data_IF_234397523621
#
_entry.id   IF_234397523621
#
_cell.length_a   1.000
_cell.length_b   1.000
_cell.length_c   1.000
_cell.angle_alpha   90.00
_cell.angle_beta   90.00
_cell.angle_gamma   90.00
#
_symmetry.space_group_name_H-M   'P 1'
#
loop_
_entity.id
_entity.type
_entity.pdbx_description
1 polymer ?
#
# COMPACT_ATOMS: atom_id res chain seq x y z
N UNK A 1 6.18 0.01 -19.08
CA UNK A 1 4.88 0.72 -18.50
C UNK A 1 4.88 0.56 -16.97
N UNK A 2 4.98 0.16 -16.29
CA UNK A 2 5.09 0.63 -14.88
C UNK A 2 4.90 1.57 -14.04
N UNK A 3 5.71 3.01 -14.63
CA UNK A 3 5.46 4.10 -13.80
C UNK A 3 4.30 4.71 -14.18
N UNK A 4 3.12 4.84 -14.61
CA UNK A 4 2.40 5.20 -14.72
C UNK A 4 1.31 4.37 -13.46
N UNK A 5 1.28 3.51 -12.85
CA UNK A 5 0.37 3.07 -11.73
C UNK A 5 0.19 3.60 -10.47
N UNK A 6 2.11 3.77 -10.42
CA UNK A 6 2.70 4.71 -8.48
C UNK A 6 2.06 6.23 -9.25
N UNK A 7 2.02 6.80 -10.11
CA UNK A 7 2.04 7.98 -10.01
C UNK A 7 0.43 8.32 -10.47
N UNK A 8 -0.25 7.43 -10.91
CA UNK A 8 -1.91 7.53 -10.36
C UNK A 8 -2.16 7.35 -9.45
N UNK A 9 -1.92 6.48 -8.43
CA UNK A 9 -2.55 6.31 -7.37
C UNK A 9 -2.07 7.70 -6.62
N UNK A 10 -0.71 8.20 -6.52
CA UNK A 10 0.03 9.45 -6.12
C UNK A 10 -0.96 10.76 -6.25
N UNK A 11 -1.05 10.86 -7.21
CA UNK A 11 -1.72 11.61 -8.47
C UNK A 11 -3.11 11.96 -8.03
N UNK A 12 -4.24 11.00 -8.06
CA UNK A 12 -5.78 10.69 -7.69
C UNK A 12 -5.95 11.19 -6.66
N UNK A 13 -4.95 11.45 -5.51
CA UNK A 13 -5.16 11.76 -4.11
C UNK A 13 -5.56 13.47 -4.33
N UNK A 14 -4.65 14.21 -5.33
CA UNK A 14 -4.21 15.25 -5.86
C UNK A 14 -5.39 16.49 -6.85
N UNK A 15 -6.04 15.53 -7.58
CA UNK A 15 -6.66 15.89 -8.64
C UNK A 15 -8.23 16.41 -8.65
N UNK A 16 -8.69 16.80 -7.55
CA UNK A 16 -10.21 16.96 -6.71
C UNK A 16 -10.08 18.55 -6.81
N UNK A 17 -9.39 19.09 -7.14
CA UNK A 17 -9.32 20.97 -6.50
C UNK A 17 -8.49 21.98 -7.68
N UNK A 18 -9.24 21.58 -9.00
CA UNK A 18 -8.81 22.74 -9.92
C UNK A 18 -10.13 22.81 -10.75
N UNK A 19 -10.93 23.19 -10.50
CA UNK A 19 -12.10 24.33 -11.36
C UNK A 19 -12.89 24.84 -10.12
N UNK A 20 -12.34 25.91 -10.03
CA UNK A 20 -13.10 27.32 -9.80
C UNK A 20 -12.16 28.31 -9.21
N UNK A 21 -11.98 29.04 -10.23
CA UNK A 21 -10.56 30.25 -9.86
C UNK A 21 -12.27 31.63 -9.30
N UNK A 22 -12.51 31.85 -8.34
CA UNK A 22 -13.19 32.80 -7.98
C UNK A 22 -12.65 33.18 -6.17
N UNK A 23 -11.49 34.31 -5.90
CA UNK A 23 -11.87 34.76 -5.10
C UNK A 23 -12.24 34.35 -3.58
N UNK A 24 -11.12 34.49 -2.47
CA UNK A 24 -10.80 34.97 -1.23
C UNK A 24 -9.82 34.43 -0.88
N UNK A 25 -9.28 35.82 -0.37
CA UNK A 25 -8.09 35.66 0.45
C UNK A 25 -8.52 35.24 1.75
N UNK A 26 -8.01 34.24 2.44
CA UNK A 26 -7.78 33.79 3.93
C UNK A 26 -7.97 32.75 4.36
N UNK A 27 -6.90 31.80 4.89
CA UNK A 27 -6.79 30.51 5.48
C UNK A 27 -6.19 29.64 4.80
N UNK A 28 -4.73 29.85 3.92
CA UNK A 28 -3.86 28.82 4.07
C UNK A 28 -3.09 28.37 5.41
N UNK A 29 -3.83 28.07 6.62
CA UNK A 29 -3.38 27.41 7.77
C UNK A 29 -3.46 26.18 7.34
N UNK A 30 -2.74 25.19 7.74
CA UNK A 30 -2.10 23.84 7.94
C UNK A 30 -2.88 23.13 8.00
N UNK A 31 -3.35 22.16 6.64
CA UNK A 31 -3.88 20.65 6.62
C UNK A 31 -2.29 20.38 6.61
N UNK A 32 -1.53 20.15 8.14
CA UNK A 32 -1.16 19.32 8.66
C UNK A 32 -1.85 18.33 8.98
N UNK A 33 -2.89 17.43 8.32
CA UNK A 33 -3.67 16.99 8.54
C UNK A 33 -3.31 16.03 10.34
N UNK A 34 -3.99 16.20 11.20
CA UNK A 34 -3.40 15.40 12.64
C UNK A 34 -4.44 14.20 12.12
N UNK A 35 -3.77 13.16 11.19
CA UNK A 35 -4.65 11.74 11.29
C UNK A 35 -4.86 11.06 12.55
N UNK A 36 -5.67 11.75 13.02
CA UNK A 36 -6.71 11.19 14.37
C UNK A 36 -6.94 9.89 14.10
N UNK A 37 -6.33 8.95 14.25
CA UNK A 37 -6.39 7.52 14.43
C UNK A 37 -7.92 7.11 14.02
N UNK A 38 -8.15 6.65 13.76
CA UNK A 38 -10.08 5.94 12.77
C UNK A 38 -10.12 4.94 13.94
N UNK A 39 -11.73 4.55 14.40
CA UNK A 39 -11.79 3.30 15.04
C UNK A 39 -11.56 2.47 14.27
N UNK A 40 -10.65 1.00 15.57
CA UNK A 40 -10.61 0.33 15.43
C UNK A 40 -11.18 -1.01 13.73
N UNK A 41 -11.28 -1.68 12.99
CA UNK A 41 -11.55 -2.32 12.00
C UNK A 41 -12.80 -1.66 11.61
N UNK A 42 -12.75 -0.91 10.94
CA UNK A 42 -13.34 0.17 9.84
C UNK A 42 -12.41 0.24 8.34
N UNK A 43 -13.04 0.67 7.57
CA UNK A 43 -12.30 0.67 5.93
C UNK A 43 -11.69 2.40 6.68
N UNK A 44 -11.84 3.34 7.08
CA UNK A 44 -10.55 4.38 7.05
C UNK A 44 -9.58 3.59 7.92
N UNK A 45 -9.99 2.81 9.21
CA UNK A 45 -8.96 2.49 9.76
C UNK A 45 -7.96 1.86 9.18
N UNK A 46 -8.38 0.26 8.46
CA UNK A 46 -7.75 -0.35 7.63
C UNK A 46 -6.81 0.67 6.36
N UNK A 47 -7.23 1.56 5.55
CA UNK A 47 -6.42 2.17 5.18
C UNK A 47 -5.60 3.27 5.43
N UNK A 48 -5.77 3.69 6.66
CA UNK A 48 -4.75 4.45 7.62
C UNK A 48 -3.79 3.71 7.89
N UNK A 49 -3.93 2.27 8.87
CA UNK A 49 -2.86 1.15 9.17
C UNK A 49 -2.20 0.05 7.64
N UNK A 50 -2.81 0.35 6.92
CA UNK A 50 -2.02 -0.09 5.84
C UNK A 50 -0.90 0.88 5.78
N UNK A 51 -1.39 2.38 5.68
CA UNK A 51 -0.50 3.70 4.97
C UNK A 51 0.50 2.88 6.19
N UNK A 52 0.83 3.39 7.45
CA UNK A 52 1.60 3.30 7.86
C UNK A 52 2.72 2.24 8.23
N UNK A 53 1.63 0.90 8.03
CA UNK A 53 2.64 -0.68 7.50
C UNK A 53 3.87 -0.17 6.51
N UNK A 54 3.53 0.58 5.40
CA UNK A 54 4.09 0.50 4.07
C UNK A 54 4.65 1.95 4.39
N UNK A 55 4.74 2.87 4.89
CA UNK A 55 4.81 4.11 5.03
C UNK A 55 6.66 3.41 6.09
N UNK A 56 6.52 2.98 7.14
CA UNK A 56 7.52 2.30 7.50
C UNK A 56 8.53 1.17 6.96
N UNK A 57 7.76 0.16 6.22
CA UNK A 57 8.57 -0.52 5.10
C UNK A 57 9.20 0.53 4.10
N UNK A 58 8.78 1.11 3.52
CA UNK A 58 9.45 1.99 2.14
C UNK A 58 10.37 3.40 2.76
N UNK A 59 10.22 3.56 4.22
CA UNK A 59 11.36 4.35 4.56
C UNK A 59 12.48 3.51 5.29
N UNK A 60 12.54 2.25 5.73
CA UNK A 60 13.59 1.55 6.16
C UNK A 60 14.25 1.16 4.69
N UNK A 61 13.83 0.93 3.60
CA UNK A 61 13.98 0.89 2.64
C UNK A 61 14.39 1.15 1.25
N UNK A 62 14.14 2.64 1.47
CA UNK A 62 14.23 4.04 -0.10
C UNK A 62 15.24 3.91 -0.84
N UNK A 63 16.33 3.45 -0.36
CA UNK A 63 17.67 3.52 -1.26
C UNK A 63 17.36 2.09 -2.29
N UNK A 64 17.08 0.98 -1.58
CA UNK A 64 16.63 -0.28 -2.59
C UNK A 64 15.58 0.04 -3.61
N UNK A 65 15.06 0.33 -3.55
CA UNK A 65 13.54 0.80 -4.07
C UNK A 65 13.69 1.71 -4.92
N UNK A 66 14.60 2.87 -4.72
CA UNK A 66 15.06 4.09 -5.67
C UNK A 66 16.25 3.29 -7.01
N UNK A 67 16.60 2.52 -6.30
CA UNK A 67 17.77 1.29 -7.40
C UNK A 67 17.08 0.28 -8.13
N UNK A 68 15.52 -0.08 -7.68
CA UNK A 68 14.74 -0.83 -8.19
C UNK A 68 14.20 -0.48 -9.46
N UNK A 69 13.52 0.98 -9.01
CA UNK A 69 12.65 2.14 -9.76
C UNK A 69 13.92 2.08 -11.06
N UNK A 70 15.21 2.81 -10.56
CA UNK A 70 16.17 3.06 -11.97
C UNK A 70 16.28 1.77 -12.65
N UNK A 71 16.31 0.55 -12.64
CA UNK A 71 16.70 -0.68 -13.58
C UNK A 71 15.51 -1.10 -14.29
N UNK A 72 13.94 -0.98 -13.02
CA UNK A 72 12.93 -1.24 -14.11
C UNK A 72 12.77 -0.54 -15.69
N UNK A 73 13.42 0.88 -15.75
CA UNK A 73 12.95 1.35 -17.11
C UNK A 73 13.77 0.95 -18.45
N UNK A 74 14.90 0.05 -17.86
CA UNK A 74 16.09 0.18 -19.22
C UNK A 74 16.73 -1.58 -19.04
N UNK A 75 15.44 -2.17 -18.06
CA UNK A 75 15.51 -3.63 -18.45
C UNK A 75 15.24 -4.53 -20.06
N UNK A 76 14.18 -3.78 -20.53
CA UNK A 76 14.09 -4.82 -22.13
C UNK A 76 15.31 -4.59 -22.94
N UNK A 77 16.38 -4.09 -22.71
CA UNK A 77 17.55 -4.07 -23.63
C UNK A 77 18.85 -4.02 -23.02
N UNK A 78 18.83 -5.06 -21.50
CA UNK A 78 20.02 -4.89 -20.59
C UNK A 78 21.79 -4.93 -21.33
N UNK A 79 22.27 -3.72 -21.58
CA UNK A 79 23.78 -3.63 -21.74
C UNK A 79 24.44 -4.26 -20.40
N UNK A 80 25.76 -4.60 -20.81
CA UNK A 80 26.44 -5.62 -19.68
C UNK A 80 26.93 -4.37 -18.16
N UNK A 81 26.91 -3.53 -18.63
CA UNK A 81 26.48 -2.43 -16.86
C UNK A 81 25.54 -2.59 -16.30
N UNK A 82 24.24 -3.14 -17.26
CA UNK A 82 22.77 -3.15 -16.41
C UNK A 82 22.71 -4.46 -15.69
N UNK A 83 23.20 -5.26 -16.42
CA UNK A 83 23.77 -6.77 -15.78
C UNK A 83 24.03 -6.93 -14.86
N UNK A 84 25.85 -5.97 -14.54
CA UNK A 84 26.54 -6.23 -12.99
C UNK A 84 25.42 -5.77 -12.16
N UNK A 85 25.01 -4.68 -12.63
CA UNK A 85 23.68 -3.41 -11.51
C UNK A 85 22.81 -4.58 -10.85
N UNK A 86 22.17 -5.57 -12.19
CA UNK A 86 21.15 -6.05 -11.74
C UNK A 86 21.63 -7.40 -10.58
N UNK A 87 22.81 -7.68 -10.87
CA UNK A 87 23.52 -8.88 -10.23
C UNK A 87 23.68 -8.29 -8.33
N UNK A 88 24.43 -7.10 -8.31
CA UNK A 88 24.30 -6.58 -7.29
C UNK A 88 22.97 -6.12 -6.54
N UNK A 89 22.20 -5.64 -6.91
CA UNK A 89 20.93 -5.87 -6.74
C UNK A 89 19.77 -7.51 -6.17
N UNK A 90 20.30 -8.10 -6.65
CA UNK A 90 19.65 -9.55 -6.04
C UNK A 90 20.26 -9.54 -4.33
N UNK A 91 21.14 -9.29 -3.97
CA UNK A 91 21.27 -9.42 -2.82
C UNK A 91 20.71 -8.14 -1.90
N UNK A 92 20.48 -6.52 -2.40
CA UNK A 92 19.56 -5.76 -1.78
C UNK A 92 18.10 -6.34 -1.61
N UNK A 93 17.60 -6.95 -3.08
CA UNK A 93 16.46 -7.59 -3.10
C UNK A 93 15.67 -8.89 -2.35
N UNK A 94 16.97 -9.87 -1.89
CA UNK A 94 16.47 -10.49 -0.81
C UNK A 94 16.46 -9.93 0.59
N UNK A 95 17.56 -8.81 0.41
CA UNK A 95 16.96 -8.20 2.20
C UNK A 95 16.02 -7.50 1.97
N UNK A 96 15.16 -6.64 1.03
CA UNK A 96 14.26 -6.23 1.27
C UNK A 96 12.82 -6.92 1.38
N UNK A 97 12.96 -8.10 1.23
CA UNK A 97 11.92 -9.34 1.39
C UNK A 97 12.30 -9.79 2.69
N UNK A 98 13.41 -9.78 3.01
CA UNK A 98 13.55 -10.29 4.60
C UNK A 98 13.16 -8.90 5.10
N UNK A 99 13.10 -7.83 5.14
CA UNK A 99 12.70 -7.06 5.78
C UNK A 99 11.15 -6.68 5.53
N UNK A 100 10.12 -7.28 4.40
CA UNK A 100 8.64 -7.37 4.34
C UNK A 100 8.94 -8.67 5.47
N UNK A 101 8.83 -9.49 5.45
CA UNK A 101 8.18 -10.39 6.33
C UNK A 101 8.81 -10.25 7.70
N UNK A 102 9.69 -9.12 8.29
CA UNK A 102 9.92 -8.58 9.31
C UNK A 102 9.16 -7.10 9.86
N UNK A 103 8.99 -6.78 8.97
CA UNK A 103 7.75 -5.23 9.12
C UNK A 103 6.43 -5.20 9.15
N UNK A 104 6.21 -5.75 7.63
CA UNK A 104 4.72 -5.92 7.10
C UNK A 104 4.29 -6.83 7.48
N UNK A 105 4.73 -8.59 7.49
CA UNK A 105 3.86 -9.24 7.83
C UNK A 105 3.20 -9.29 9.31
N UNK A 106 4.31 -9.03 10.34
CA UNK A 106 3.70 -9.15 12.06
C UNK A 106 2.61 -8.19 11.97
N UNK A 107 2.74 -6.86 11.43
CA UNK A 107 1.72 -5.78 11.22
C UNK A 107 0.53 -6.19 10.81
N UNK A 108 0.23 -6.69 9.52
CA UNK A 108 -0.75 -7.28 9.12
C UNK A 108 -1.39 -8.45 10.05
N UNK A 109 -0.56 -9.23 10.41
CA UNK A 109 -1.25 -10.26 11.02
C UNK A 109 -1.87 -9.93 12.86
N UNK A 110 -1.08 -9.17 12.92
CA UNK A 110 -1.64 -8.66 14.10
C UNK A 110 -3.24 -7.87 13.85
N UNK A 111 -2.83 -7.17 12.89
CA UNK A 111 -4.40 -6.16 12.70
C UNK A 111 -5.27 -7.12 12.06
N UNK A 112 -5.16 -8.51 11.27
CA UNK A 112 -6.01 -9.28 11.21
C UNK A 112 -6.25 -10.31 12.38
N UNK A 113 -5.82 -10.16 13.54
CA UNK A 113 -6.20 -11.00 14.46
C UNK A 113 -7.05 -9.51 15.44
N UNK A 114 -6.75 -8.54 15.83
CA UNK A 114 -7.45 -7.25 16.36
C UNK A 114 -8.65 -7.49 15.58
N UNK A 115 -8.63 -7.86 13.89
CA UNK A 115 -9.83 -7.83 13.27
C UNK A 115 -11.09 -8.60 12.90
N UNK A 116 -10.59 -9.27 13.46
CA UNK A 116 -11.31 -11.62 12.71
C UNK A 116 -12.69 -11.46 13.51
N UNK A 117 -12.96 -10.63 14.66
CA UNK A 117 -14.27 -10.91 15.36
C UNK A 117 -15.19 -10.43 15.14
N UNK A 118 -14.76 -9.23 13.86
CA UNK A 118 -15.91 -8.08 13.46
C UNK A 118 -16.19 -8.55 12.16
N UNK A 119 -17.49 -8.12 11.86
CA UNK A 119 -18.30 -8.29 10.62
C UNK A 119 -17.84 -7.60 9.71
N UNK A 120 -17.40 -6.15 10.30
CA UNK A 120 -17.56 -5.01 9.10
C UNK A 120 -15.35 -5.27 8.43
N UNK A 121 -15.04 -6.33 8.97
CA UNK A 121 -13.94 -6.07 8.76
C UNK A 121 -13.36 -6.79 6.56
N UNK A 122 -13.79 -7.95 6.73
CA UNK A 122 -14.05 -8.19 4.80
C UNK A 122 -14.41 -7.38 4.25
N UNK A 123 -15.50 -6.78 4.27
CA UNK A 123 -15.59 -5.44 3.49
C UNK A 123 -15.17 -4.30 3.85
N UNK A 124 -14.62 -4.01 4.63
CA UNK A 124 -13.58 -2.69 4.75
C UNK A 124 -12.39 -3.15 3.63
N UNK A 125 -11.57 -4.27 4.12
CA UNK A 125 -10.80 -5.11 3.45
C UNK A 125 -10.82 -4.91 1.76
N UNK A 126 -11.88 -5.51 1.30
CA UNK A 126 -12.43 -5.87 -0.07
C UNK A 126 -12.32 -4.86 -0.44
N UNK A 127 -13.28 -3.54 -0.18
CA UNK A 127 -13.28 -2.03 -0.42
C UNK A 127 -11.55 -1.31 -0.47
N UNK A 128 -10.94 -1.75 0.22
CA UNK A 128 -9.08 -1.39 0.17
C UNK A 128 -9.25 -1.59 -1.10
N UNK A 129 -8.88 -3.23 -1.29
CA UNK A 129 -8.10 -3.63 -2.53
C UNK A 129 -8.83 -3.09 -3.69
N UNK A 130 -10.19 -3.31 -3.81
CA UNK A 130 -10.62 -2.52 -4.74
C UNK A 130 -10.38 -0.99 -5.27
N UNK A 131 -9.64 -0.27 -4.20
CA UNK A 131 -9.55 1.17 -4.23
C UNK A 131 -7.85 1.10 -4.13
N UNK A 132 -7.16 -0.04 -3.98
CA UNK A 132 -6.37 -0.34 -4.71
C UNK A 132 -5.27 -0.86 -5.95
N UNK A 133 -6.92 -1.36 -6.59
CA UNK A 133 -6.71 -1.57 -7.92
C UNK A 133 -6.48 -3.03 -8.40
N UNK A 134 -7.11 -3.88 -7.39
CA UNK A 134 -7.06 -5.34 -7.63
C UNK A 134 -9.02 -5.62 -8.08
N UNK A 135 -8.48 -6.48 -9.24
CA UNK A 135 -9.37 -7.04 -10.17
C UNK A 135 -10.76 -8.02 -9.24
N UNK A 136 -11.71 -7.59 -9.53
CA UNK A 136 -12.89 -7.90 -8.87
C UNK A 136 -13.23 -9.72 -8.35
N UNK A 137 -12.73 -10.22 -9.65
CA UNK A 137 -12.51 -11.23 -9.91
C UNK A 137 -11.67 -11.82 -8.56
N UNK A 138 -10.62 -11.42 -8.29
CA UNK A 138 -9.68 -11.91 -7.04
C UNK A 138 -10.69 -11.60 -5.74
N UNK A 139 -11.22 -10.56 -5.61
CA UNK A 139 -11.54 -10.00 -4.54
C UNK A 139 -12.69 -10.96 -4.04
N UNK A 140 -13.48 -11.39 -5.28
CA UNK A 140 -14.71 -12.24 -4.87
C UNK A 140 -14.23 -13.30 -3.64
N UNK A 141 -13.26 -14.24 -4.28
CA UNK A 141 -12.48 -15.30 -3.85
C UNK A 141 -11.75 -15.05 -2.38
N UNK A 142 -10.96 -13.68 -2.38
CA UNK A 142 -10.29 -13.42 -1.03
C UNK A 142 -12.30 -12.96 -0.35
N UNK A 143 -13.27 -12.11 -0.28
CA UNK A 143 -14.46 -12.45 0.39
C UNK A 143 -14.53 -13.83 0.80
N UNK A 144 -14.59 -14.60 -0.23
CA UNK A 144 -15.29 -16.13 -0.01
C UNK A 144 -13.96 -17.04 1.01
N UNK A 145 -12.92 -16.73 0.88
CA UNK A 145 -11.94 -16.99 1.62
C UNK A 145 -11.60 -16.55 2.82
N UNK A 146 -11.94 -15.41 3.23
CA UNK A 146 -12.62 -14.74 4.29
C UNK A 146 -13.03 -14.97 5.61
N UNK A 147 -14.09 -15.04 5.11
CA UNK A 147 -15.80 -15.72 5.38
C UNK A 147 -15.33 -17.23 5.95
N UNK A 148 -14.66 -18.07 5.39
CA UNK A 148 -14.44 -19.23 5.86
C UNK A 148 -13.45 -19.62 6.69
N UNK A 149 -12.59 -18.55 6.60
CA UNK A 149 -11.36 -18.57 7.94
C UNK A 149 -11.72 -18.21 8.69
N UNK A 150 -12.62 -16.90 8.99
CA UNK A 150 -13.07 -16.19 10.27
C UNK A 150 -14.18 -17.23 10.72
N UNK A 151 -14.92 -18.10 9.97
CA UNK A 151 -16.11 -18.86 10.61
C UNK A 151 -15.47 -19.95 11.22
N UNK A 152 -13.90 -20.35 10.72
CA UNK A 152 -13.46 -21.64 11.38
C UNK A 152 -13.02 -20.81 12.77
N UNK A 153 -11.97 -19.56 13.00
CA UNK A 153 -11.41 -19.10 14.42
C UNK A 153 -13.05 -18.81 15.18
N UNK A 154 -14.11 -18.79 15.09
CA UNK A 154 -15.22 -18.30 16.29
C UNK A 154 -15.28 -19.92 16.90
N UNK A 155 -15.12 -20.75 16.29
CA UNK A 155 -14.99 -22.75 16.47
C UNK A 155 -14.04 -22.81 17.78
#
# INVERSE_FOLDING_TARGET
MPDLFMRYVWLMKQTRLFASLAAALTGAALLSGCATQPDPCTPEWVEWKSDQIFDQFASSNIDTIRALQRVSGDIDNPGPLLAIQLATLADDFTDLAQDFDRIVLPELNDAIDQCAGSQEFMPAFSSFLRDEGVGEDVIVWIEALGYVAMEQRRR
#
